data_IF_149164902572
#
_entry.id   IF_149164902572
#
_cell.length_a   1.000
_cell.length_b   1.000
_cell.length_c   1.000
_cell.angle_alpha   90.00
_cell.angle_beta   90.00
_cell.angle_gamma   90.00
#
_symmetry.space_group_name_H-M   'P 1'
#
loop_
_entity.id
_entity.type
_entity.pdbx_description
1 polymer ?
#
# COMPACT_ATOMS: atom_id res chain seq x y z
N UNK A 1 -5.56 -26.43 -9.49
CA UNK A 1 -5.83 -25.74 -9.14
C UNK A 1 -4.61 -24.75 -8.98
N UNK A 2 -5.08 -23.59 -8.58
CA UNK A 2 -4.25 -22.10 -9.11
C UNK A 2 -4.02 -22.14 -7.50
N UNK A 3 -2.75 -21.52 -7.02
CA UNK A 3 -2.23 -21.40 -5.85
C UNK A 3 -2.64 -19.71 -5.98
N UNK A 4 -3.24 -19.55 -4.40
CA UNK A 4 -3.20 -18.07 -4.36
C UNK A 4 -2.08 -17.05 -4.44
N UNK A 5 -2.31 -16.36 -5.49
CA UNK A 5 -0.73 -15.53 -5.75
C UNK A 5 -0.73 -14.08 -4.77
N UNK A 6 -0.08 -13.88 -3.67
CA UNK A 6 -0.26 -12.42 -2.87
C UNK A 6 1.03 -11.65 -3.34
N UNK A 7 -0.19 -11.00 -3.76
CA UNK A 7 1.39 -9.32 -4.59
C UNK A 7 1.80 -8.73 -3.51
N UNK A 8 3.47 -8.92 -3.14
CA UNK A 8 4.09 -7.88 -2.38
C UNK A 8 4.52 -6.37 -3.14
N UNK A 9 4.49 -5.27 -2.21
CA UNK A 9 4.84 -4.08 -2.66
C UNK A 9 5.37 -3.84 -1.61
N UNK A 10 7.18 -3.65 -1.79
CA UNK A 10 7.96 -3.62 -0.24
C UNK A 10 7.59 -1.43 -1.04
N UNK A 11 7.08 -0.94 0.08
CA UNK A 11 7.14 0.47 0.01
C UNK A 11 7.93 1.39 1.03
N UNK A 12 8.45 0.38 1.92
CA UNK A 12 9.40 1.10 3.05
C UNK A 12 10.66 2.07 2.33
N UNK A 13 11.27 3.39 2.84
CA UNK A 13 12.00 4.29 2.47
C UNK A 13 11.29 5.01 1.64
N UNK A 14 10.40 4.73 0.65
CA UNK A 14 9.89 5.91 0.60
C UNK A 14 9.03 6.81 1.12
N UNK A 15 8.88 8.14 0.69
CA UNK A 15 8.07 8.93 1.55
C UNK A 15 6.68 9.38 1.08
N UNK A 16 5.25 9.40 1.96
CA UNK A 16 4.36 9.75 1.34
C UNK A 16 3.40 10.62 0.15
N UNK A 17 4.91 11.57 0.11
CA UNK A 17 4.55 12.39 -1.05
C UNK A 17 4.84 11.71 -2.65
N UNK A 18 5.88 10.45 -2.59
CA UNK A 18 5.89 9.22 -3.59
C UNK A 18 5.52 8.60 -4.24
N UNK A 19 4.25 8.07 -2.76
CA UNK A 19 3.72 6.85 -2.89
C UNK A 19 1.93 7.56 -2.70
N UNK A 20 1.59 8.12 -1.89
CA UNK A 20 0.56 8.68 -2.01
C UNK A 20 -0.27 9.86 -2.23
N UNK A 21 0.55 10.68 -2.43
CA UNK A 21 0.18 11.85 -2.99
C UNK A 21 0.31 11.66 -4.61
N UNK A 22 1.02 10.77 -4.75
CA UNK A 22 0.94 10.68 -6.60
C UNK A 22 -0.52 9.77 -6.83
N UNK A 23 -0.11 9.39 -7.89
CA UNK A 23 -0.80 7.58 -8.72
C UNK A 23 -0.03 6.66 -8.58
N UNK A 24 0.66 6.84 -8.23
CA UNK A 24 1.92 5.50 -7.50
C UNK A 24 0.89 4.74 -6.72
N UNK A 25 0.17 4.74 -5.46
CA UNK A 25 -0.67 3.98 -4.47
C UNK A 25 -2.09 3.61 -5.41
N UNK A 26 -2.41 4.38 -6.68
CA UNK A 26 -3.22 4.08 -7.41
C UNK A 26 -3.25 2.81 -8.04
N UNK A 27 -1.92 3.03 -8.66
CA UNK A 27 -1.62 2.16 -10.01
C UNK A 27 -1.17 0.99 -9.63
N UNK A 28 -0.77 0.83 -8.32
CA UNK A 28 -0.36 -0.28 -7.37
C UNK A 28 -2.12 -0.65 -7.04
N UNK A 29 -3.25 -0.60 -6.41
CA UNK A 29 -4.10 -1.12 -6.73
C UNK A 29 -4.84 -1.29 -7.71
N UNK A 30 -4.68 -0.63 -8.66
CA UNK A 30 -5.61 -0.92 -9.78
C UNK A 30 -5.05 -1.81 -10.30
N UNK A 31 -3.78 -2.04 -10.68
CA UNK A 31 -2.86 -2.97 -11.47
C UNK A 31 -3.12 -4.72 -10.81
N UNK A 32 -3.00 -4.34 -9.77
CA UNK A 32 -3.36 -5.93 -8.80
C UNK A 32 -4.45 -6.41 -9.13
N UNK A 33 -5.68 -5.09 -8.92
CA UNK A 33 -6.59 -5.68 -9.42
C UNK A 33 -6.88 -6.34 -10.63
N UNK A 34 -6.31 -5.67 -11.51
CA UNK A 34 -6.24 -6.16 -13.45
C UNK A 34 -5.93 -7.30 -13.16
N UNK A 35 -4.45 -7.86 -12.62
CA UNK A 35 -4.11 -9.25 -12.54
C UNK A 35 -5.39 -10.15 -11.96
N UNK A 36 -6.41 -9.60 -11.73
CA UNK A 36 -7.34 -10.81 -11.26
C UNK A 36 -7.19 -11.32 -9.88
N UNK A 37 -5.82 -10.88 -8.80
CA UNK A 37 -5.31 -10.99 -7.91
C UNK A 37 -6.52 -10.60 -6.68
N UNK A 38 -6.53 -11.34 -5.52
CA UNK A 38 -7.15 -11.36 -4.20
C UNK A 38 -6.71 -10.23 -3.19
N UNK A 39 -5.47 -9.78 -3.38
CA UNK A 39 -4.75 -9.37 -2.33
C UNK A 39 -3.62 -8.79 -2.40
N UNK A 40 -3.33 -7.37 -2.18
CA UNK A 40 -1.94 -6.63 -2.27
C UNK A 40 -1.75 -6.54 -0.37
N UNK A 41 -0.47 -6.90 -0.35
CA UNK A 41 0.00 -6.60 0.81
C UNK A 41 1.42 -5.64 0.85
N UNK A 42 1.02 -3.92 1.25
CA UNK A 42 1.46 -3.14 1.31
C UNK A 42 2.77 -2.99 2.58
N UNK A 43 3.76 -3.36 2.04
CA UNK A 43 4.93 -3.04 3.12
C UNK A 43 5.37 -1.70 3.06
N UNK A 44 5.03 -1.03 4.26
CA UNK A 44 5.49 0.52 4.36
C UNK A 44 6.80 0.46 5.57
N UNK A 45 6.71 -0.37 6.55
CA UNK A 45 7.52 -0.39 7.22
C UNK A 45 6.59 -0.05 8.73
N UNK A 46 7.81 -0.06 9.80
CA UNK A 46 6.74 1.11 11.06
C UNK A 46 7.27 1.86 11.43
N UNK A 47 8.07 2.34 10.21
CA UNK A 47 8.29 3.94 10.15
C UNK A 47 8.98 4.75 11.89
N UNK A 48 9.54 5.50 11.67
CA UNK A 48 10.40 6.34 12.73
C UNK A 48 8.67 7.32 13.67
N UNK A 49 8.88 7.30 14.79
CA UNK A 49 7.93 8.31 15.45
C UNK A 49 9.19 9.28 16.06
N UNK A 50 10.38 9.54 15.76
CA UNK A 50 11.18 10.51 16.31
C UNK A 50 10.45 11.74 16.15
N UNK A 51 10.75 12.52 16.79
CA UNK A 51 9.58 14.26 16.94
C UNK A 51 8.67 14.25 17.07
N UNK A 52 7.96 12.82 17.44
CA UNK A 52 6.32 12.63 17.69
C UNK A 52 6.72 12.78 19.46
N UNK A 53 6.22 13.67 20.29
CA UNK A 53 6.03 13.79 21.79
C UNK A 53 5.22 12.09 22.23
N UNK A 54 6.12 12.06 23.47
CA UNK A 54 5.59 11.15 23.76
C UNK A 54 3.99 11.10 24.72
N UNK A 55 3.15 9.93 24.57
CA UNK A 55 2.00 10.13 24.37
C UNK A 55 1.07 11.20 23.70
N UNK A 56 1.69 11.29 22.57
CA UNK A 56 0.95 11.68 21.37
C UNK A 56 0.51 10.76 20.42
N UNK A 57 1.24 9.70 20.44
CA UNK A 57 0.83 8.46 19.14
C UNK A 57 0.80 7.31 19.90
N UNK A 58 -0.44 6.63 20.40
CA UNK A 58 -0.54 5.55 20.99
C UNK A 58 0.01 4.32 19.79
N UNK A 59 0.70 4.77 18.87
CA UNK A 59 0.40 3.40 17.58
C UNK A 59 1.92 3.30 17.23
N UNK A 60 1.84 1.85 17.17
CA UNK A 60 3.02 1.33 16.27
C UNK A 60 3.76 1.61 14.92
N UNK A 61 2.40 1.91 14.27
CA UNK A 61 2.34 2.15 12.65
C UNK A 61 3.10 3.59 12.38
N UNK A 62 4.22 3.67 11.48
CA UNK A 62 5.08 5.37 11.50
C UNK A 62 4.06 5.74 10.49
N UNK A 63 4.27 7.15 10.10
CA UNK A 63 3.69 8.01 9.94
C UNK A 63 3.32 7.30 8.21
N UNK A 64 4.38 6.96 7.50
CA UNK A 64 4.13 6.61 6.56
C UNK A 64 2.26 5.26 6.00
N UNK A 65 2.85 4.53 6.88
CA UNK A 65 1.70 3.54 7.00
C UNK A 65 0.46 3.79 7.34
N UNK A 66 0.48 5.30 8.39
CA UNK A 66 -1.04 5.97 8.58
C UNK A 66 -1.50 6.34 7.30
N UNK A 67 -0.50 7.21 6.74
CA UNK A 67 -1.22 7.54 5.34
C UNK A 67 -1.82 6.74 3.94
N UNK A 68 -1.15 5.42 4.19
CA UNK A 68 -1.52 4.97 3.07
C UNK A 68 -2.88 4.10 3.15
N UNK A 69 -3.34 3.86 5.10
CA UNK A 69 -4.48 3.73 5.62
C UNK A 69 -5.31 4.40 5.50
N UNK A 70 -4.82 5.93 5.51
CA UNK A 70 -5.87 6.83 5.16
C UNK A 70 -6.77 7.20 4.35
N UNK A 71 -5.35 6.77 3.03
CA UNK A 71 -5.82 7.11 1.59
C UNK A 71 -6.98 5.82 1.32
N UNK A 72 -6.56 4.70 1.66
CA UNK A 72 -7.23 3.79 1.56
C UNK A 72 -8.64 3.66 2.01
N UNK A 73 -8.76 4.31 2.34
CA UNK A 73 -9.71 4.46 3.92
C UNK A 73 -10.72 5.31 2.97
N UNK A 74 -10.22 6.48 2.64
CA UNK A 74 -10.90 7.65 2.36
C UNK A 74 -10.71 8.15 0.58
N UNK A 75 -9.57 7.45 -0.26
CA UNK A 75 -9.88 8.02 -1.54
C UNK A 75 -10.38 7.12 -2.62
N UNK A 76 -12.05 7.71 -2.73
CA UNK A 76 -13.37 7.63 -3.55
C UNK A 76 -12.65 6.39 -4.66
N UNK A 77 -11.40 6.82 -5.36
CA UNK A 77 -11.43 6.26 -6.53
C UNK A 77 -11.15 4.51 -6.17
N UNK A 78 -10.55 4.47 -5.53
CA UNK A 78 -9.57 3.43 -4.94
C UNK A 78 -10.83 2.38 -4.87
N UNK A 79 -12.22 2.91 -4.11
CA UNK A 79 -13.16 2.10 -4.03
C UNK A 79 -13.65 1.15 -4.77
N UNK A 80 -13.31 1.74 -5.78
CA UNK A 80 -14.13 1.07 -7.61
C UNK A 80 -12.84 -0.87 -7.54
N UNK A 81 -11.86 -0.39 -6.54
CA UNK A 81 -10.92 -2.14 -6.74
C UNK A 81 -11.12 -2.22 -5.43
N UNK A 82 -10.98 -1.99 -4.20
CA UNK A 82 -10.70 -2.86 -3.07
C UNK A 82 -11.75 -3.00 -2.20
N UNK A 83 -12.11 -4.28 -1.37
CA UNK A 83 -12.82 -3.92 -0.54
C UNK A 83 -12.45 -3.34 1.06
N UNK A 84 -12.64 -1.86 0.95
CA UNK A 84 -11.94 -1.24 1.83
C UNK A 84 -12.27 -1.43 3.35
N UNK A 85 -13.85 -2.05 3.64
CA UNK A 85 -14.33 -2.19 4.85
C UNK A 85 -12.80 -3.74 5.44
N UNK A 86 -12.54 -4.23 5.20
CA UNK A 86 -11.65 -5.13 4.93
C UNK A 86 -10.02 -5.10 5.10
N UNK A 87 -10.00 -4.24 5.47
CA UNK A 87 -7.75 -3.71 5.53
C UNK A 87 -7.45 -4.55 6.57
N UNK A 88 -6.75 -4.88 6.54
CA UNK A 88 -6.01 -5.90 7.74
C UNK A 88 -4.50 -5.03 8.04
N UNK A 89 -4.97 -4.36 8.98
CA UNK A 89 -3.90 -3.48 9.95
C UNK A 89 -4.05 -4.38 10.83
N UNK A 90 -3.63 -5.78 11.10
CA UNK A 90 -2.86 -6.02 12.48
C UNK A 90 -1.20 -6.04 12.64
N UNK A 91 -0.65 -6.00 11.80
CA UNK A 91 0.81 -5.87 11.36
C UNK A 91 1.33 -4.73 11.37
N UNK A 92 1.80 -4.00 12.61
CA UNK A 92 1.82 -2.04 12.55
C UNK A 92 2.85 -1.81 11.06
N UNK A 93 3.54 -2.98 10.64
CA UNK A 93 4.57 -2.55 9.61
C UNK A 93 4.15 -2.84 7.89
N UNK A 94 2.86 -3.13 8.28
CA UNK A 94 1.69 -3.93 6.77
C UNK A 94 1.04 -3.74 7.09
N UNK A 95 -0.02 -3.68 5.57
CA UNK A 95 -1.42 -2.85 5.15
C UNK A 95 -1.65 -4.37 3.91
N UNK A 96 -2.60 -5.03 4.64
CA UNK A 96 -3.18 -6.22 3.74
C UNK A 96 -4.56 -5.57 3.21
N UNK A 97 -4.34 -5.37 1.69
CA UNK A 97 -5.66 -5.20 0.94
C UNK A 97 -6.31 -5.75 0.23
N UNK A 98 -7.58 -6.22 0.60
CA UNK A 98 -8.30 -7.07 -0.01
C UNK A 98 -9.17 -6.29 -1.44
N UNK A 99 -9.14 -6.88 -2.19
CA UNK A 99 -9.76 -6.47 -3.82
C UNK A 99 -10.90 -7.02 -3.64
N UNK A 100 -12.09 -6.43 -4.74
CA UNK A 100 -13.04 -6.83 -5.12
C UNK A 100 -12.33 -7.90 -6.23
N UNK A 101 -13.24 -9.02 -6.07
CA UNK A 101 -13.42 -9.93 -7.23
C UNK A 101 -13.10 -9.09 -9.11
N UNK A 102 -12.38 -9.69 -9.80
CA UNK A 102 -12.75 -9.24 -11.20
C UNK A 102 -12.24 -10.43 -12.62
N UNK A 103 -14.20 -10.46 -12.93
CA UNK A 103 -13.82 -12.14 -13.11
C UNK A 103 -13.22 -12.11 -15.17
N UNK A 104 -12.66 -10.80 -15.49
CA UNK A 104 -11.85 -10.75 -16.61
C UNK A 104 -10.38 -10.04 -16.44
N UNK A 105 -9.97 -10.69 -15.72
CA UNK A 105 -8.23 -10.08 -16.08
C UNK A 105 -7.84 -9.45 -16.93
N UNK A 106 -7.18 -8.58 -17.14
CA UNK A 106 -6.73 -8.05 -18.37
C UNK A 106 -5.06 -7.57 -18.57
N UNK A 107 -4.57 -7.93 -17.15
CA UNK A 107 -2.90 -7.95 -17.17
C UNK A 107 -2.39 -9.23 -16.20
N UNK A 108 -1.48 -9.72 -16.83
CA UNK A 108 -0.26 -10.39 -16.02
C UNK A 108 0.51 -10.19 -15.20
N UNK A 109 1.18 -8.86 -15.41
CA UNK A 109 2.03 -8.56 -14.40
C UNK A 109 1.86 -7.13 -14.06
N UNK A 110 2.59 -6.47 -12.79
CA UNK A 110 2.91 -5.13 -12.78
C UNK A 110 3.66 -4.57 -13.85
N UNK A 111 3.71 -3.09 -13.90
CA UNK A 111 4.48 -2.63 -14.80
C UNK A 111 5.95 -2.57 -13.93
N UNK A 112 7.09 -2.60 -14.65
CA UNK A 112 8.33 -2.43 -13.57
C UNK A 112 8.50 -1.48 -13.52
N UNK A 113 8.39 0.20 -14.02
CA UNK A 113 8.76 1.19 -13.25
C UNK A 113 7.52 1.80 -12.59
N UNK A 114 6.53 0.98 -12.08
CA UNK A 114 5.37 0.99 -11.09
C UNK A 114 6.30 2.24 -10.21
N UNK A 115 7.03 1.72 -9.21
CA UNK A 115 7.87 2.51 -8.11
C UNK A 115 8.71 3.83 -8.71
N UNK A 116 8.30 4.67 -8.16
CA UNK A 116 9.49 6.11 -8.52
C UNK A 116 10.95 5.65 -8.21
N UNK A 117 11.84 5.93 -8.82
CA UNK A 117 13.10 6.04 -8.59
C UNK A 117 13.58 6.44 -6.92
N UNK A 118 14.01 5.68 -6.69
CA UNK A 118 14.27 6.38 -4.74
C UNK A 118 15.02 7.00 -4.68
N UNK A 119 15.71 8.33 -4.76
CA UNK A 119 16.69 9.21 -4.71
C UNK A 119 18.00 8.41 -3.54
N UNK A 120 18.81 9.13 -4.10
CA UNK A 120 19.98 8.46 -3.70
C UNK A 120 20.40 9.10 -2.18
N UNK A 121 21.09 8.70 -1.32
CA UNK A 121 20.87 8.85 -0.09
C UNK A 121 19.83 9.25 0.82
N UNK A 122 18.61 8.94 0.47
CA UNK A 122 17.18 8.82 1.27
C UNK A 122 17.02 7.84 2.61
N UNK A 123 17.09 7.78 3.37
CA UNK A 123 16.76 7.16 4.78
C UNK A 123 15.77 6.39 4.95
N UNK A 124 15.44 5.10 5.26
CA UNK A 124 13.92 4.73 5.71
C UNK A 124 13.82 5.64 6.91
N UNK A 125 11.84 5.67 7.03
CA UNK A 125 11.47 6.66 8.02
C UNK A 125 10.96 5.97 9.43
#
# INVERSE_FOLDING_TARGET
>A
MGMIKVIKMDLHGYHPSEIVQTDVLKKIIQQTWEMGENCVTLIHGHGRNRGISPGFVNTNTGYFGLEIRRALRHDKELRQWISYTTLDCSDMGVTRVKLKPNPAPTRSELDHDLLPEMKLGRRSW
#
